data_IF_286296199321
#
_entry.id   IF_286296199321
#
_cell.length_a   1.000
_cell.length_b   1.000
_cell.length_c   1.000
_cell.angle_alpha   90.00
_cell.angle_beta   90.00
_cell.angle_gamma   90.00
#
_symmetry.space_group_name_H-M   'P 1'
#
loop_
_entity.id
_entity.type
_entity.pdbx_description
1 polymer ?
#
# COMPACT_ATOMS: atom_id res chain seq x y z
N UNK A 1 10.06 -29.89 -9.83
CA UNK A 1 10.02 -28.68 -8.33
C UNK A 1 11.26 -28.36 -8.27
N UNK A 2 12.35 -27.51 -8.96
CA UNK A 2 13.22 -27.78 -8.66
C UNK A 2 13.48 -26.94 -6.85
N UNK A 3 13.49 -26.75 -5.79
CA UNK A 3 13.76 -26.18 -4.98
C UNK A 3 14.46 -25.12 -4.72
N UNK A 4 14.63 -24.30 -5.66
CA UNK A 4 15.17 -23.03 -5.44
C UNK A 4 14.97 -22.43 -4.45
N UNK A 5 16.07 -22.51 -3.51
CA UNK A 5 16.08 -21.19 -2.45
C UNK A 5 16.02 -20.42 -2.37
N UNK A 6 14.78 -19.33 -2.46
CA UNK A 6 14.64 -17.96 -2.11
C UNK A 6 15.28 -17.51 -1.25
N UNK A 7 16.40 -16.79 -1.60
CA UNK A 7 16.81 -15.74 -0.35
C UNK A 7 16.51 -14.59 0.26
N UNK A 8 15.60 -14.46 0.82
CA UNK A 8 14.68 -13.27 1.21
C UNK A 8 15.71 -12.24 2.04
N UNK A 9 15.46 -11.27 1.79
CA UNK A 9 16.01 -9.72 2.10
C UNK A 9 15.51 -9.15 3.03
N UNK A 10 15.23 -9.02 4.43
CA UNK A 10 14.17 -9.00 5.10
C UNK A 10 14.04 -6.58 4.94
N UNK A 11 15.58 -6.55 4.66
CA UNK A 11 15.55 -5.13 4.79
C UNK A 11 15.54 -4.71 3.39
N UNK A 12 15.14 -5.65 2.47
CA UNK A 12 14.27 -5.13 1.01
C UNK A 12 12.97 -5.58 1.09
N UNK A 13 12.37 -6.24 1.77
CA UNK A 13 10.81 -6.58 2.08
C UNK A 13 10.56 -4.92 2.82
N UNK A 14 11.16 -4.20 3.98
CA UNK A 14 11.13 -3.14 5.15
C UNK A 14 10.76 -1.98 3.90
N UNK A 15 12.06 -2.08 3.14
CA UNK A 15 12.37 -0.69 1.94
C UNK A 15 10.93 -0.84 1.03
N UNK A 16 10.44 -2.29 0.77
CA UNK A 16 9.41 -2.30 -0.61
C UNK A 16 8.27 -1.49 0.70
N UNK A 17 7.97 -1.79 1.59
CA UNK A 17 6.89 -1.29 2.44
C UNK A 17 6.64 0.06 2.96
N UNK A 18 7.80 0.48 3.28
CA UNK A 18 7.65 1.96 3.31
C UNK A 18 7.56 3.13 1.93
N UNK A 19 8.03 2.27 0.80
CA UNK A 19 7.69 2.90 -0.51
C UNK A 19 6.01 2.89 -0.89
N UNK A 20 5.86 0.99 -0.53
CA UNK A 20 4.42 1.44 -0.57
C UNK A 20 3.30 2.13 0.35
N UNK A 21 3.98 2.12 1.57
CA UNK A 21 2.83 3.41 2.91
C UNK A 21 2.79 4.39 1.94
N UNK A 22 4.35 4.74 0.91
CA UNK A 22 4.13 6.12 0.88
C UNK A 22 3.46 6.69 -0.59
N UNK A 23 2.85 5.64 -1.33
CA UNK A 23 2.31 5.29 -2.49
C UNK A 23 0.85 5.66 -2.08
N UNK A 24 0.76 4.45 -1.14
CA UNK A 24 -1.15 4.09 -0.70
C UNK A 24 -1.40 5.57 -0.11
N UNK A 25 -0.82 6.20 0.91
CA UNK A 25 -1.12 7.52 1.34
C UNK A 25 -1.23 8.04 0.21
N UNK A 26 -0.38 8.62 -1.27
CA UNK A 26 -0.31 9.73 -2.19
C UNK A 26 -1.88 9.30 -2.75
N UNK A 27 -2.09 7.85 -2.97
CA UNK A 27 -3.43 7.18 -4.02
C UNK A 27 -4.53 7.44 -2.90
N UNK A 28 -4.58 7.18 -1.70
CA UNK A 28 -5.72 7.44 -0.74
C UNK A 28 -5.91 8.79 -0.61
N UNK A 29 -5.10 9.88 -0.55
CA UNK A 29 -5.30 11.38 -0.78
C UNK A 29 -5.93 11.87 -1.95
N UNK A 30 -5.99 10.94 -2.63
CA UNK A 30 -6.37 11.29 -4.10
C UNK A 30 -5.64 11.74 -5.11
N UNK A 31 -5.68 12.31 -6.72
CA UNK A 31 -4.69 13.24 -7.60
C UNK A 31 -4.58 15.03 -6.74
N UNK A 32 -5.80 15.26 -5.73
CA UNK A 32 -5.92 16.70 -5.54
C UNK A 32 -4.95 16.73 -4.47
N UNK A 33 -3.95 15.70 -4.01
CA UNK A 33 -3.01 15.78 -3.07
C UNK A 33 -3.36 16.44 -1.26
N UNK A 34 -4.37 15.83 -0.84
CA UNK A 34 -5.01 15.80 0.18
C UNK A 34 -5.96 17.15 0.73
N UNK A 35 -6.20 17.82 -0.03
CA UNK A 35 -7.44 18.73 -0.71
C UNK A 35 -8.64 18.20 -0.91
N UNK A 36 -9.17 17.47 0.19
CA UNK A 36 -10.45 16.91 -0.23
C UNK A 36 -11.53 18.11 0.23
N UNK A 37 -11.66 18.84 -1.31
CA UNK A 37 -12.63 19.72 -1.37
C UNK A 37 -11.76 20.81 -2.78
N UNK A 38 -10.42 20.75 -3.31
CA UNK A 38 -10.38 21.05 -4.94
C UNK A 38 -11.19 19.76 -5.72
N UNK A 39 -12.18 20.47 -6.22
CA UNK A 39 -13.20 19.41 -7.35
C UNK A 39 -12.27 19.46 -8.38
N UNK A 40 -12.10 18.39 -8.81
CA UNK A 40 -11.51 17.89 -10.30
C UNK A 40 -11.98 18.03 -11.20
N UNK A 41 -13.87 18.92 -11.44
CA UNK A 41 -14.39 19.53 -11.69
C UNK A 41 -14.99 20.91 -11.51
N UNK A 42 -15.32 21.49 -12.40
CA UNK A 42 -15.07 23.16 -11.83
C UNK A 42 -17.28 23.01 -11.72
N UNK A 43 -17.88 23.69 -10.52
CA UNK A 43 -18.98 24.19 -10.49
C UNK A 43 -20.10 24.38 -11.71
N UNK A 44 -20.50 24.03 -12.22
CA UNK A 44 -21.14 24.17 -13.27
C UNK A 44 -23.29 23.99 -13.27
N UNK A 45 -23.71 24.76 -11.76
CA UNK A 45 -24.58 24.74 -11.81
C UNK A 45 -25.84 24.95 -12.51
N UNK A 46 -26.90 24.22 -13.31
CA UNK A 46 -27.62 24.77 -14.85
C UNK A 46 -27.05 23.81 -15.79
N UNK A 47 -26.03 22.94 -15.90
CA UNK A 47 -25.53 22.27 -16.93
C UNK A 47 -26.74 20.67 -16.68
N UNK A 48 -27.04 20.42 -17.69
CA UNK A 48 -27.76 18.88 -17.37
C UNK A 48 -26.63 17.83 -17.65
N UNK A 49 -25.44 18.28 -17.50
CA UNK A 49 -23.81 16.78 -16.94
C UNK A 49 -23.94 16.91 -15.73
N UNK A 50 -23.67 18.12 -14.81
CA UNK A 50 -23.77 18.52 -13.56
C UNK A 50 -23.57 17.46 -12.71
N UNK A 51 -24.75 16.86 -12.60
CA UNK A 51 -25.39 15.80 -12.12
C UNK A 51 -23.98 14.62 -12.05
N UNK A 52 -24.36 14.23 -13.43
CA UNK A 52 -22.83 13.25 -13.88
C UNK A 52 -21.61 13.27 -13.45
N UNK A 53 -21.22 14.35 -13.91
CA UNK A 53 -20.12 14.85 -13.69
C UNK A 53 -19.76 14.70 -12.03
N UNK A 54 -20.22 15.42 -11.26
CA UNK A 54 -20.23 14.91 -9.45
C UNK A 54 -19.99 13.41 -9.26
N UNK A 55 -20.95 12.69 -9.70
CA UNK A 55 -21.10 10.96 -9.71
C UNK A 55 -20.01 10.88 -10.36
N UNK A 56 -19.28 11.20 -11.45
CA UNK A 56 -17.90 10.62 -11.66
C UNK A 56 -16.71 11.25 -11.30
N UNK A 57 -16.73 12.43 -10.58
CA UNK A 57 -15.63 12.60 -9.43
C UNK A 57 -15.57 11.91 -8.11
N UNK A 58 -16.70 11.56 -7.49
CA UNK A 58 -17.00 10.70 -6.50
C UNK A 58 -16.74 9.16 -6.41
N UNK A 59 -16.80 8.56 -7.63
CA UNK A 59 -16.40 7.42 -8.04
C UNK A 59 -14.45 7.49 -8.53
N UNK A 60 -14.24 8.82 -8.91
CA UNK A 60 -12.58 8.75 -8.58
C UNK A 60 -12.00 8.65 -7.51
N UNK A 61 -12.45 9.60 -6.74
CA UNK A 61 -12.20 9.83 -5.04
C UNK A 61 -12.33 8.38 -4.39
N UNK A 62 -13.18 7.51 -4.84
CA UNK A 62 -13.60 6.15 -3.97
C UNK A 62 -12.60 5.31 -4.93
N UNK A 63 -12.32 5.13 -5.61
CA UNK A 63 -11.56 4.40 -6.80
C UNK A 63 -10.09 4.47 -5.97
N UNK A 64 -9.84 5.41 -5.89
CA UNK A 64 -8.26 6.01 -5.39
C UNK A 64 -8.07 5.44 -3.89
N UNK A 65 -9.57 6.19 -3.15
CA UNK A 65 -9.25 5.24 -1.49
C UNK A 65 -9.16 3.68 -1.46
N UNK A 66 -9.91 3.18 -2.25
CA UNK A 66 -9.46 1.62 -2.51
C UNK A 66 -8.28 1.09 -2.57
N UNK A 67 -7.68 1.80 -3.89
CA UNK A 67 -6.39 1.10 -4.01
C UNK A 67 -5.10 1.45 -3.00
N UNK A 68 -5.54 2.96 -2.73
CA UNK A 68 -4.65 3.55 -1.53
C UNK A 68 -4.49 2.50 -0.50
N UNK A 69 -5.88 1.64 -0.05
CA UNK A 69 -6.14 1.43 0.95
C UNK A 69 -5.19 -0.86 0.83
N UNK A 70 -5.43 -0.92 -0.12
CA UNK A 70 -5.21 -2.07 -0.83
C UNK A 70 -4.01 -2.02 -1.00
N UNK A 71 -2.96 -1.20 -1.05
CA UNK A 71 -1.07 -0.81 -1.30
C UNK A 71 -0.54 -0.78 0.14
N UNK A 72 -1.69 0.08 0.91
CA UNK A 72 -0.72 0.09 2.60
C UNK A 72 -0.81 -1.39 2.79
N UNK A 73 -2.31 -2.12 3.28
CA UNK A 73 -2.54 -3.30 3.12
C UNK A 73 -1.12 -4.54 2.97
N UNK A 74 -0.66 -4.32 1.52
CA UNK A 74 0.03 -4.69 1.11
C UNK A 74 1.56 -4.71 2.03
N UNK A 75 1.74 -2.98 2.25
CA UNK A 75 2.92 -2.96 3.02
C UNK A 75 3.06 -3.60 4.17
N UNK A 76 1.75 -3.29 4.55
CA UNK A 76 1.88 -4.49 6.45
C UNK A 76 1.97 -5.66 5.96
N UNK A 77 1.39 -6.36 5.06
CA UNK A 77 2.04 -7.99 4.95
C UNK A 77 3.39 -8.14 4.60
N UNK A 78 3.50 -7.09 3.73
CA UNK A 78 5.55 -7.40 3.51
C UNK A 78 6.27 -6.92 4.55
N UNK A 79 6.03 -6.23 5.51
CA UNK A 79 6.61 -6.52 7.00
C UNK A 79 6.00 -7.27 7.81
N UNK A 80 5.13 -7.82 8.09
CA UNK A 80 5.09 -9.05 8.57
C UNK A 80 5.59 -10.17 8.31
N UNK A 81 5.89 -10.05 7.02
CA UNK A 81 6.75 -11.36 6.54
C UNK A 81 8.10 -11.03 6.71
N UNK A 82 8.50 -10.10 6.70
CA UNK A 82 10.21 -9.49 7.31
C UNK A 82 10.34 -9.89 8.57
N UNK A 83 9.37 -9.76 9.54
CA UNK A 83 9.42 -10.12 10.95
C UNK A 83 9.45 -11.55 11.04
N UNK A 84 8.52 -12.33 10.37
CA UNK A 84 8.50 -13.66 10.28
C UNK A 84 9.45 -14.40 10.05
N UNK A 85 10.16 -13.88 9.24
CA UNK A 85 11.54 -14.55 8.91
C UNK A 85 12.94 -13.94 10.03
N UNK A 86 13.16 -13.06 10.10
CA UNK A 86 13.44 -12.65 11.17
C UNK A 86 13.72 -13.11 12.67
N UNK A 87 12.13 -13.82 13.20
CA UNK A 87 12.14 -14.38 13.84
C UNK A 87 12.46 -15.60 13.81
N UNK A 88 12.35 -16.43 12.62
CA UNK A 88 13.07 -17.89 11.56
C UNK A 88 14.14 -18.16 12.22
N UNK A 89 15.01 -16.87 11.63
CA UNK A 89 16.27 -16.87 11.49
C UNK A 89 16.93 -16.98 13.00
N UNK A 90 16.93 -16.36 13.98
CA UNK A 90 16.79 -16.12 15.54
C UNK A 90 16.73 -17.62 15.81
N UNK A 91 15.80 -17.69 15.68
CA UNK A 91 15.42 -19.06 16.42
C UNK A 91 16.50 -20.18 15.89
N UNK A 92 16.38 -20.54 14.26
CA UNK A 92 17.87 -21.15 13.87
C UNK A 92 19.32 -20.87 14.67
N UNK A 93 19.82 -19.78 14.49
CA UNK A 93 20.62 -19.31 15.21
C UNK A 93 20.87 -19.75 16.48
N UNK A 94 20.08 -19.21 17.37
CA UNK A 94 19.76 -20.12 18.96
C UNK A 94 19.73 -21.47 19.16
N UNK A 95 19.48 -22.55 18.44
CA UNK A 95 19.02 -24.26 18.00
C UNK A 95 21.05 -24.29 17.84
N UNK A 96 21.43 -23.60 16.70
CA UNK A 96 22.94 -23.83 16.35
C UNK A 96 24.19 -23.14 17.66
N UNK A 97 23.54 -22.18 18.16
CA UNK A 97 24.63 -21.82 19.40
C UNK A 97 24.42 -23.07 20.63
N UNK A 98 23.50 -23.60 20.89
CA UNK A 98 22.61 -24.26 21.97
C UNK A 98 23.32 -25.62 21.49
N UNK A 99 23.46 -26.39 20.61
CA UNK A 99 24.19 -27.72 19.87
C UNK A 99 25.55 -27.70 19.83
N UNK A 100 26.03 -26.36 20.39
CA UNK A 100 27.99 -25.96 20.55
C UNK A 100 28.40 -26.69 21.94
#
# INVERSE_FOLDING_TARGET
>A
MHDDLVQVRTGELRGAADRLVGTGYRLGHGPAGGAAGAALLVPAPGWAAASALSGLESAVHEWFAEIGGRTAQTADGLRAAADGYDAADDRAATRLSAGR
#
